data_IF_567515378100
#
_entry.id   IF_567515378100
#
_cell.length_a   1.000
_cell.length_b   1.000
_cell.length_c   1.000
_cell.angle_alpha   90.00
_cell.angle_beta   90.00
_cell.angle_gamma   90.00
#
_symmetry.space_group_name_H-M   'P 1'
#
loop_
_entity.id
_entity.type
_entity.pdbx_description
1 polymer ?
#
# COMPACT_ATOMS: atom_id res chain seq x y z
N UNK A 1 -14.36 0.10 -1.06
CA UNK A 1 -13.46 0.04 -0.51
C UNK A 1 -12.92 1.69 -0.67
N UNK A 2 -13.61 2.96 -0.30
CA UNK A 2 -13.19 3.93 -0.38
C UNK A 2 -12.15 4.21 1.06
N UNK A 3 -12.56 3.54 2.07
CA UNK A 3 -11.76 4.34 3.51
C UNK A 3 -10.13 2.38 3.56
N UNK A 4 -10.35 1.62 2.45
CA UNK A 4 -9.40 0.99 2.70
C UNK A 4 -8.75 1.28 2.04
N UNK A 5 -7.42 1.48 2.05
CA UNK A 5 -5.90 1.30 0.91
C UNK A 5 -5.61 0.01 0.21
N UNK A 6 -6.46 0.45 -0.85
CA UNK A 6 -6.10 -1.08 -1.80
C UNK A 6 -5.26 -0.98 -3.05
N UNK A 7 -4.42 -0.35 -3.12
CA UNK A 7 -3.51 0.06 -4.64
C UNK A 7 -3.48 -1.45 -5.49
N UNK A 8 -2.40 -2.28 -4.12
CA UNK A 8 -2.10 -3.49 -4.37
C UNK A 8 -2.81 -4.75 -4.31
N UNK A 9 -4.64 -4.37 -4.60
CA UNK A 9 -5.60 -5.79 -4.92
C UNK A 9 -6.49 -4.88 -5.58
N UNK A 10 -7.88 -4.22 -5.38
CA UNK A 10 -8.46 -3.70 -6.56
C UNK A 10 -8.01 -2.54 -7.39
N UNK A 11 -6.83 -1.96 -7.08
CA UNK A 11 -6.60 -0.75 -7.68
C UNK A 11 -5.51 -1.16 -8.41
N UNK A 12 -4.85 -2.49 -8.57
CA UNK A 12 -3.89 -2.83 -9.65
C UNK A 12 -5.08 -3.20 -10.54
N UNK A 13 -6.14 -4.42 -10.42
CA UNK A 13 -7.13 -4.55 -11.17
C UNK A 13 -7.82 -4.33 -11.89
N UNK A 14 -8.21 -2.72 -11.09
CA UNK A 14 -9.10 -1.79 -11.59
C UNK A 14 -8.59 -0.87 -12.68
N UNK A 15 -7.08 -0.69 -12.58
CA UNK A 15 -6.01 -0.50 -13.60
C UNK A 15 -5.59 -0.98 -15.05
N UNK A 16 -5.86 -2.42 -14.70
CA UNK A 16 -5.75 -3.24 -15.53
C UNK A 16 -6.82 -3.42 -16.49
N UNK A 17 -7.61 -3.87 -15.80
CA UNK A 17 -9.05 -3.74 -17.07
C UNK A 17 -9.54 -2.87 -17.57
N UNK A 18 -9.39 -1.45 -16.91
CA UNK A 18 -9.51 -0.32 -17.63
C UNK A 18 -8.44 -0.22 -18.87
N UNK A 19 -7.59 -0.29 -18.68
CA UNK A 19 -6.50 -0.80 -19.65
C UNK A 19 -6.66 -1.31 -20.35
N UNK A 20 -7.24 -2.46 -20.24
CA UNK A 20 -7.80 -3.96 -21.45
C UNK A 20 -9.20 -2.97 -22.11
N UNK A 21 -9.92 -2.48 -21.25
CA UNK A 21 -11.17 -1.71 -22.01
C UNK A 21 -10.47 -0.67 -22.97
N UNK A 22 -10.12 0.55 -22.45
CA UNK A 22 -9.61 1.34 -23.08
C UNK A 22 -8.44 0.62 -24.70
N UNK A 23 -8.06 -0.29 -24.59
CA UNK A 23 -7.58 -0.79 -26.02
C UNK A 23 -8.44 -1.43 -26.59
N UNK A 24 -9.47 -2.02 -25.90
CA UNK A 24 -10.50 -2.13 -27.30
C UNK A 24 -11.20 -0.92 -27.90
N UNK A 25 -11.39 0.37 -27.45
CA UNK A 25 -11.82 1.41 -27.34
C UNK A 25 -11.05 1.94 -28.22
N UNK A 26 -9.61 2.36 -28.71
CA UNK A 26 -9.42 2.87 -29.29
C UNK A 26 -9.54 2.96 -30.94
N UNK A 27 -9.07 4.13 -31.29
CA UNK A 27 -9.64 4.50 -32.46
C UNK A 27 -11.12 3.98 -33.69
N UNK A 28 -12.07 3.94 -32.10
CA UNK A 28 -13.29 3.90 -32.31
C UNK A 28 -14.06 4.92 -32.10
N UNK A 29 -15.53 5.43 -32.46
CA UNK A 29 -15.94 6.67 -32.10
C UNK A 29 -16.35 6.67 -30.36
N UNK A 30 -15.96 5.85 -29.83
CA UNK A 30 -16.26 5.76 -28.25
C UNK A 30 -14.95 5.58 -27.25
N UNK A 31 -13.77 6.12 -27.86
CA UNK A 31 -12.32 6.03 -27.33
C UNK A 31 -12.88 7.36 -26.56
N UNK A 32 -12.29 7.29 -25.26
CA UNK A 32 -12.68 8.68 -24.26
C UNK A 32 -11.66 9.25 -24.68
N UNK A 33 -12.29 10.72 -24.53
CA UNK A 33 -10.90 11.88 -24.44
C UNK A 33 -9.92 12.08 -23.31
N UNK A 34 -8.82 12.31 -24.10
CA UNK A 34 -7.06 12.13 -23.16
C UNK A 34 -7.15 12.80 -22.18
N UNK A 35 -7.90 14.16 -21.57
CA UNK A 35 -7.61 14.52 -20.38
C UNK A 35 -8.24 13.87 -19.21
N UNK A 36 -9.20 12.40 -19.43
CA UNK A 36 -9.95 11.76 -18.66
C UNK A 36 -8.51 10.47 -18.12
N UNK A 37 -7.87 10.41 -19.75
CA UNK A 37 -6.85 9.23 -19.45
C UNK A 37 -5.98 9.79 -18.91
N UNK A 38 -5.48 10.83 -18.58
CA UNK A 38 -4.03 11.05 -18.02
C UNK A 38 -4.34 10.68 -16.12
N UNK A 39 -5.21 10.69 -16.07
CA UNK A 39 -5.79 10.56 -14.58
C UNK A 39 -5.22 9.00 -14.22
N UNK A 40 -5.15 8.63 -15.06
CA UNK A 40 -4.18 7.05 -14.83
C UNK A 40 -2.82 7.18 -14.68
N UNK A 41 -2.55 7.84 -15.42
CA UNK A 41 -1.13 7.90 -15.42
C UNK A 41 -0.81 9.02 -14.20
N UNK A 42 -1.33 9.88 -13.64
CA UNK A 42 -1.09 10.74 -12.21
C UNK A 42 -1.34 9.79 -11.30
N UNK A 43 -2.34 8.39 -11.34
CA UNK A 43 -2.51 7.41 -10.33
C UNK A 43 -1.55 6.59 -10.08
N UNK A 44 -0.90 6.22 -11.30
CA UNK A 44 0.71 5.43 -11.61
C UNK A 44 1.58 6.03 -10.62
N UNK A 45 1.80 6.96 -11.11
CA UNK A 45 3.22 7.55 -10.33
C UNK A 45 2.99 8.03 -9.60
N UNK A 46 2.11 8.70 -8.64
CA UNK A 46 1.79 9.14 -7.15
C UNK A 46 1.37 7.80 -6.48
N UNK A 47 0.32 7.38 -6.59
CA UNK A 47 -0.09 6.58 -6.09
C UNK A 47 0.18 4.97 -6.17
N UNK A 48 1.14 4.47 -7.56
CA UNK A 48 1.67 3.53 -7.85
C UNK A 48 2.92 3.25 -7.83
N UNK A 49 3.55 3.76 -8.29
CA UNK A 49 5.00 3.67 -7.98
C UNK A 49 5.65 4.03 -6.93
N UNK A 50 5.04 4.62 -5.98
CA UNK A 50 5.96 5.52 -4.86
C UNK A 50 5.26 4.48 -3.55
N UNK A 51 4.92 3.25 -3.45
CA UNK A 51 4.41 1.78 -2.95
C UNK A 51 4.53 0.84 -3.41
N UNK A 52 6.10 0.99 -4.62
CA UNK A 52 6.78 -0.24 -4.94
C UNK A 52 7.93 -0.24 -4.54
N UNK A 53 8.94 -1.28 -3.93
CA UNK A 53 9.98 -1.47 -3.68
C UNK A 53 10.75 -2.97 -3.90
N UNK A 54 11.76 -2.97 -4.25
CA UNK A 54 12.43 -4.10 -4.98
C UNK A 54 11.10 -4.93 -5.84
N UNK A 55 10.94 -4.31 -6.69
CA UNK A 55 9.48 -4.54 -7.55
C UNK A 55 8.30 -5.12 -7.04
N UNK A 56 8.45 -5.45 -5.46
CA UNK A 56 6.96 -5.36 -4.89
C UNK A 56 6.15 -4.40 -4.33
N UNK A 57 4.73 -4.47 -4.81
CA UNK A 57 4.01 -3.46 -3.83
C UNK A 57 3.76 -3.59 -2.54
N UNK A 58 4.04 -2.31 -1.61
CA UNK A 58 3.93 -2.74 -0.26
C UNK A 58 2.70 -3.36 0.52
N UNK A 59 2.68 -3.84 1.34
CA UNK A 59 1.78 -5.14 1.58
C UNK A 59 0.78 -4.07 2.32
N UNK A 60 0.66 -2.91 3.18
CA UNK A 60 -0.08 -1.56 4.04
C UNK A 60 -0.93 -1.29 2.70
N UNK A 61 -0.84 -1.20 1.41
CA UNK A 61 -2.06 -0.95 0.56
C UNK A 61 -2.55 -2.09 -0.19
N UNK A 62 -2.11 -3.22 0.53
CA UNK A 62 -3.25 -4.76 -0.06
C UNK A 62 -4.26 -4.98 0.92
N UNK A 63 -4.95 -4.17 1.54
CA UNK A 63 -6.11 -4.09 2.84
C UNK A 63 -6.08 -5.90 3.00
N UNK A 64 -6.77 -6.44 2.93
CA UNK A 64 -7.18 -8.06 3.46
C UNK A 64 -5.97 -9.34 2.92
N UNK A 65 -5.50 -8.62 1.07
CA UNK A 65 -4.81 -9.48 0.58
C UNK A 65 -3.51 -9.87 0.96
N UNK A 66 -2.90 -9.23 2.29
CA UNK A 66 -1.74 -9.07 2.74
C UNK A 66 -1.15 -10.93 3.13
N UNK A 67 -2.47 -11.66 3.33
CA UNK A 67 -2.49 -13.06 3.55
C UNK A 67 -2.52 -13.85 2.02
N UNK A 68 -2.52 -13.38 1.00
CA UNK A 68 -1.73 -13.94 -0.31
C UNK A 68 -0.62 -13.72 -0.83
N UNK A 69 -0.23 -14.33 -1.85
CA UNK A 69 0.93 -14.19 -2.59
C UNK A 69 1.00 -12.87 -3.33
N UNK A 70 2.23 -12.06 -2.66
CA UNK A 70 2.23 -10.38 -3.60
C UNK A 70 2.35 -10.73 -5.40
N UNK A 71 1.34 -10.50 -5.84
CA UNK A 71 1.55 -10.17 -7.42
C UNK A 71 0.90 -9.26 -7.99
N UNK A 72 0.73 -7.94 -6.87
CA UNK A 72 0.28 -6.69 -7.68
C UNK A 72 1.27 -5.90 -8.71
N UNK A 73 2.76 -6.15 -8.34
CA UNK A 73 3.14 -5.73 -8.87
C UNK A 73 3.22 -6.46 -10.33
N UNK A 74 2.99 -7.45 -10.94
CA UNK A 74 2.76 -8.55 -12.10
C UNK A 74 1.78 -7.73 -12.91
N UNK A 75 0.40 -7.51 -11.89
CA UNK A 75 -0.89 -7.13 -12.69
C UNK A 75 -0.67 -5.66 -12.86
N UNK A 76 -0.36 -4.70 -12.16
CA UNK A 76 0.30 -3.36 -12.82
C UNK A 76 0.74 -3.45 -13.80
N UNK A 77 1.95 -3.91 -14.45
CA UNK A 77 2.74 -4.27 -15.25
C UNK A 77 1.69 -4.67 -16.57
N UNK A 78 0.70 -5.60 -15.87
CA UNK A 78 -0.06 -5.90 -17.08
C UNK A 78 -1.00 -4.47 -17.92
N UNK A 79 -1.84 -3.77 -16.37
CA UNK A 79 -2.17 -2.42 -16.90
C UNK A 79 -1.27 -1.45 -17.55
N UNK A 80 -0.19 -1.37 -17.39
CA UNK A 80 0.73 -0.42 -17.79
C UNK A 80 1.04 -1.19 -19.40
N UNK A 81 1.05 -2.11 -19.81
CA UNK A 81 1.21 -2.75 -21.07
C UNK A 81 0.08 -2.07 -21.88
N UNK A 82 -1.36 -2.13 -21.18
CA UNK A 82 -1.98 -2.07 -22.09
C UNK A 82 -2.68 -0.22 -22.20
N UNK A 83 -2.31 0.39 -21.07
CA UNK A 83 -2.44 1.86 -21.24
C UNK A 83 -1.23 2.77 -21.94
N UNK A 84 0.07 1.75 -22.47
CA UNK A 84 1.11 2.61 -22.47
C UNK A 84 1.15 3.40 -23.66
N UNK A 85 0.27 3.31 -24.73
CA UNK A 85 -0.17 3.47 -26.24
C UNK A 85 -0.70 5.23 -26.52
N UNK A 86 -1.49 5.57 -24.81
CA UNK A 86 -2.05 6.49 -24.44
C UNK A 86 -1.39 7.33 -23.68
N UNK A 87 0.05 7.12 -23.38
CA UNK A 87 1.00 8.18 -22.32
C UNK A 87 1.70 9.37 -23.70
N UNK A 88 1.77 10.25 -22.94
CA UNK A 88 2.91 10.93 -23.87
C UNK A 88 4.67 10.21 -24.08
N UNK A 89 5.57 10.35 -25.00
CA UNK A 89 6.46 9.95 -25.41
C UNK A 89 7.37 10.24 -24.00
N UNK A 90 7.32 11.43 -23.28
CA UNK A 90 8.02 11.13 -22.46
C UNK A 90 7.96 10.41 -21.56
N UNK A 91 6.05 10.13 -21.01
CA UNK A 91 5.54 9.11 -20.33
C UNK A 91 6.31 7.47 -20.22
N UNK A 92 5.70 7.28 -21.73
CA UNK A 92 6.15 5.98 -22.26
C UNK A 92 7.63 5.70 -21.91
N UNK A 93 8.78 6.53 -22.02
CA UNK A 93 9.59 5.93 -21.47
C UNK A 93 10.04 6.16 -20.27
N UNK A 94 9.78 6.93 -19.63
CA UNK A 94 9.62 6.83 -17.73
C UNK A 94 8.61 5.08 -17.74
N UNK A 95 7.49 5.11 -18.00
CA UNK A 95 6.81 3.45 -17.58
C UNK A 95 8.10 2.52 -18.15
N UNK A 96 8.78 2.40 -19.65
CA UNK A 96 9.34 1.58 -19.89
C UNK A 96 10.37 1.13 -19.03
N UNK A 97 10.98 2.57 -18.10
CA UNK A 97 12.29 2.62 -17.71
C UNK A 97 11.81 1.50 -16.44
N UNK A 98 10.48 2.00 -15.53
CA UNK A 98 10.01 1.50 -14.26
C UNK A 98 9.82 0.06 -14.63
N UNK A 99 9.35 -0.14 -15.52
CA UNK A 99 8.88 -1.81 -16.17
C UNK A 99 10.24 -2.66 -15.70
N UNK A 100 11.37 -2.03 -16.74
CA UNK A 100 12.60 -2.15 -16.43
C UNK A 100 13.13 -2.71 -15.25
N UNK A 101 12.78 -1.65 -14.71
CA UNK A 101 13.38 -1.70 -12.75
C UNK A 101 12.50 -2.95 -12.20
N UNK A 102 11.77 -2.88 -12.19
CA UNK A 102 11.03 -3.87 -11.63
C UNK A 102 11.26 -5.40 -11.95
N UNK A 103 11.02 -5.55 -13.08
CA UNK A 103 11.62 -6.87 -13.84
C UNK A 103 12.83 -7.44 -12.88
N UNK A 104 13.99 -6.23 -13.55
CA UNK A 104 15.34 -6.75 -12.41
C UNK A 104 15.40 -6.53 -11.53
N UNK A 105 14.53 -6.05 -10.21
CA UNK A 105 14.99 -6.13 -9.38
C UNK A 105 13.94 -7.29 -8.59
N UNK A 106 12.90 -7.86 -8.27
CA UNK A 106 12.39 -8.63 -8.84
C UNK A 106 12.29 -9.35 -9.86
N UNK A 107 12.85 -10.73 -9.72
CA UNK A 107 12.84 -12.00 -11.10
C UNK A 107 11.68 -12.56 -10.96
N UNK A 108 10.60 -12.54 -10.18
CA UNK A 108 9.73 -13.26 -10.18
C UNK A 108 8.69 -13.19 -11.44
N UNK A 109 8.93 -11.90 -11.71
CA UNK A 109 8.01 -10.94 -12.62
C UNK A 109 8.40 -11.70 -14.03
N UNK A 110 8.17 -12.79 -14.81
CA UNK A 110 8.32 -13.22 -15.78
C UNK A 110 7.28 -13.51 -16.89
N UNK A 111 6.07 -12.97 -16.64
CA UNK A 111 4.73 -14.05 -17.09
C UNK A 111 3.51 -12.35 -16.29
N UNK A 112 3.90 -11.18 -16.86
CA UNK A 112 2.76 -10.12 -16.16
C UNK A 112 1.41 -10.29 -16.80
N UNK A 113 1.18 -11.15 -18.08
CA UNK A 113 -0.20 -11.15 -18.76
C UNK A 113 -0.44 -12.54 -19.56
N UNK A 114 -1.57 -13.08 -19.35
CA UNK A 114 -1.63 -14.15 -19.98
C UNK A 114 -1.83 -13.98 -21.40
N UNK A 115 -2.37 -12.47 -22.00
CA UNK A 115 -2.32 -11.89 -23.17
C UNK A 115 -1.15 -12.40 -24.16
N UNK A 116 -1.09 -13.03 -25.32
CA UNK A 116 0.34 -13.11 -25.59
C UNK A 116 0.71 -12.26 -26.27
N UNK A 117 0.26 -10.55 -27.05
CA UNK A 117 0.45 -9.83 -27.38
C UNK A 117 1.36 -8.54 -26.72
N UNK A 118 0.30 -8.58 -25.43
CA UNK A 118 1.01 -7.66 -23.89
C UNK A 118 2.19 -8.58 -23.53
N UNK A 119 2.22 -9.79 -23.81
CA UNK A 119 3.29 -10.43 -23.19
C UNK A 119 4.84 -10.41 -23.88
N UNK A 120 4.48 -10.41 -25.70
CA UNK A 120 5.36 -9.95 -26.37
C UNK A 120 6.08 -8.64 -26.27
N UNK A 121 5.24 -7.47 -25.70
CA UNK A 121 5.37 -6.26 -25.74
C UNK A 121 6.15 -6.06 -24.63
N UNK A 122 5.84 -6.74 -23.67
CA UNK A 122 6.43 -6.71 -22.69
C UNK A 122 7.86 -7.60 -22.51
N UNK A 123 8.19 -8.46 -23.33
CA UNK A 123 9.87 -8.86 -23.56
C UNK A 123 10.55 -7.93 -24.45
N UNK A 124 9.78 -7.36 -25.47
CA UNK A 124 10.18 -6.27 -26.45
C UNK A 124 10.86 -5.17 -25.41
N UNK A 125 10.41 -4.66 -24.28
CA UNK A 125 10.89 -3.87 -22.99
C UNK A 125 11.94 -4.10 -22.64
N UNK A 126 11.76 -5.23 -21.81
CA UNK A 126 12.57 -5.97 -21.08
C UNK A 126 14.26 -6.34 -21.78
N UNK A 127 14.21 -6.95 -23.15
CA UNK A 127 15.44 -6.51 -24.27
C UNK A 127 15.75 -5.30 -25.19
N UNK A 128 14.96 -4.33 -24.68
CA UNK A 128 15.60 -2.90 -25.61
C UNK A 128 16.85 -2.80 -24.86
N UNK A 129 17.58 -2.93 -25.80
CA UNK A 129 19.15 -2.35 -25.18
C UNK A 129 19.49 -1.09 -25.18
N UNK A 130 18.37 -0.18 -25.66
CA UNK A 130 18.55 1.27 -25.71
C UNK A 130 17.47 1.94 -24.42
N UNK A 131 16.77 1.20 -23.85
CA UNK A 131 16.35 1.47 -22.70
C UNK A 131 16.60 1.17 -21.19
N UNK A 132 16.66 1.87 -20.73
CA UNK A 132 17.40 1.88 -19.29
C UNK A 132 16.76 1.67 -18.27
N UNK A 133 16.90 1.05 -17.46
CA UNK A 133 15.92 0.60 -15.66
C UNK A 133 16.11 1.62 -15.01
N UNK A 134 15.22 2.16 -14.24
CA UNK A 134 15.36 3.38 -13.38
C UNK A 134 15.63 3.39 -12.56
N UNK A 135 16.78 3.85 -11.87
CA UNK A 135 17.49 4.09 -10.59
C UNK A 135 16.72 3.82 -9.26
N UNK A 136 16.68 3.66 -8.82
CA UNK A 136 16.65 3.53 -7.41
C UNK A 136 16.38 5.37 -6.35
N UNK A 137 15.37 5.75 -6.53
CA UNK A 137 15.77 7.17 -5.78
C UNK A 137 15.69 7.59 -4.14
N UNK A 138 15.90 8.09 -3.46
CA UNK A 138 15.65 8.58 -1.90
C UNK A 138 14.75 10.00 -2.16
N UNK A 139 13.60 9.10 -1.75
CA UNK A 139 12.04 10.09 -1.25
C UNK A 139 11.58 9.65 -0.25
N UNK A 140 10.69 10.89 0.18
CA UNK A 140 9.84 10.51 1.32
C UNK A 140 8.30 10.83 0.70
N UNK A 141 7.59 10.16 1.13
CA UNK A 141 6.05 10.64 0.38
C UNK A 141 5.04 10.47 1.47
N UNK A 142 4.31 11.68 1.20
CA UNK A 142 3.04 11.06 2.48
C UNK A 142 1.56 11.12 1.52
N UNK A 143 0.83 9.97 1.90
CA UNK A 143 -0.38 9.90 1.18
C UNK A 143 -1.31 10.13 1.93
N UNK A 144 -1.79 11.66 2.13
CA UNK A 144 -2.80 12.23 2.78
C UNK A 144 -4.25 11.60 2.86
N UNK A 145 -4.51 10.54 1.81
CA UNK A 145 -5.75 10.16 1.64
C UNK A 145 -6.03 8.64 1.89
N UNK A 146 -4.45 8.01 2.57
CA UNK A 146 -4.06 6.48 2.89
C UNK A 146 -3.78 6.76 4.02
N UNK A 147 -3.48 7.97 4.85
CA UNK A 147 -2.94 7.58 5.98
C UNK A 147 -1.94 7.12 5.89
N UNK A 148 -1.11 7.22 5.07
CA UNK A 148 0.44 5.99 4.83
C UNK A 148 1.37 7.11 4.63
N UNK A 149 3.07 6.65 4.52
CA UNK A 149 4.18 7.58 4.86
C UNK A 149 4.91 6.55 4.15
N UNK A 150 5.90 6.97 3.09
CA UNK A 150 6.80 5.81 2.80
C UNK A 150 7.96 6.59 2.69
N UNK A 151 9.34 6.05 3.29
CA UNK A 151 10.66 6.28 2.92
C UNK A 151 11.00 5.51 2.31
N UNK A 152 11.92 5.96 1.29
CA UNK A 152 12.34 4.84 0.12
C UNK A 152 13.96 5.57 0.10
N UNK A 153 15.14 4.47 0.14
CA UNK A 153 16.41 4.51 0.13
C UNK A 153 16.85 3.67 -0.70
N UNK A 154 18.04 3.57 -0.87
CA UNK A 154 19.01 2.78 -1.73
C UNK A 154 18.61 0.81 -1.49
N UNK A 155 18.67 0.77 -0.31
CA UNK A 155 19.00 -0.25 0.00
C UNK A 155 18.12 -0.94 1.32
N UNK A 156 16.51 -0.22 1.53
CA UNK A 156 15.96 0.08 2.64
C UNK A 156 14.43 0.77 2.20
N UNK A 157 13.17 0.55 2.64
CA UNK A 157 12.43 1.42 2.20
C UNK A 157 11.80 0.94 4.04
N UNK A 158 11.24 2.21 4.55
CA UNK A 158 10.44 1.90 5.23
C UNK A 158 8.81 2.69 4.73
N UNK A 159 7.56 1.99 5.10
CA UNK A 159 6.21 2.28 5.34
C UNK A 159 5.57 2.51 6.84
N UNK A 160 4.98 3.45 6.83
CA UNK A 160 4.42 3.54 8.29
C UNK A 160 2.86 3.87 7.90
N UNK A 161 2.01 2.64 8.68
CA UNK A 161 1.03 2.99 8.31
C UNK A 161 -0.38 3.13 9.46
N UNK A 162 -1.26 4.20 9.57
CA UNK A 162 -1.99 5.72 9.99
C UNK A 162 -3.44 5.33 10.29
N UNK A 163 -4.66 4.91 10.69
CA UNK A 163 -5.73 5.78 10.91
C UNK A 163 -6.32 6.72 11.45
N UNK A 164 -7.71 7.00 10.90
CA UNK A 164 -8.33 8.14 11.30
C UNK A 164 -9.56 8.00 11.06
N UNK A 165 -10.45 8.92 11.30
CA UNK A 165 -12.08 8.96 10.52
C UNK A 165 -11.88 8.72 9.22
N UNK A 166 -10.88 8.87 8.07
CA UNK A 166 -10.67 8.96 6.74
C UNK A 166 -10.55 7.04 6.50
N UNK A 167 -9.41 6.67 7.69
CA UNK A 167 -8.86 5.32 6.49
C UNK A 167 -9.42 4.28 8.00
N UNK A 168 -10.07 3.31 7.57
CA UNK A 168 -10.25 2.33 8.61
C UNK A 168 -8.55 1.30 8.85
N UNK A 169 -8.18 0.98 10.25
CA UNK A 169 -7.41 0.30 11.29
C UNK A 169 -7.26 -1.11 10.05
N UNK A 170 -8.04 -1.65 9.64
CA UNK A 170 -8.06 -2.96 8.64
C UNK A 170 -8.88 -3.15 8.29
N UNK A 171 -9.23 -4.31 7.33
CA UNK A 171 -10.12 -5.11 6.32
C UNK A 171 -9.73 -7.02 6.82
N UNK A 172 -11.06 -7.04 7.37
CA UNK A 172 -10.87 -8.73 7.28
C UNK A 172 -12.38 -9.17 6.91
N UNK A 173 -12.51 -10.05 5.93
CA UNK A 173 -13.49 -10.66 4.98
C UNK A 173 -12.89 -12.05 4.28
N UNK A 174 -14.02 -12.67 4.16
CA UNK A 174 -13.98 -13.96 3.73
C UNK A 174 -12.71 -15.10 3.89
N UNK A 175 -12.80 -14.86 5.37
CA UNK A 175 -11.85 -15.28 6.72
C UNK A 175 -10.08 -15.18 6.16
N UNK A 176 -10.13 -13.94 5.38
CA UNK A 176 -8.73 -13.16 5.29
C UNK A 176 -8.30 -12.32 6.27
N UNK A 177 -7.22 -11.69 6.62
CA UNK A 177 -6.47 -10.76 7.97
C UNK A 177 -7.65 -10.94 9.27
N UNK A 178 -7.92 -12.14 9.28
CA UNK A 178 -9.19 -11.93 10.97
C UNK A 178 -8.50 -11.41 12.31
N UNK A 179 -6.81 -11.22 11.95
CA UNK A 179 -6.15 -11.42 13.14
C UNK A 179 -5.38 -9.27 13.00
N UNK A 180 -5.81 -8.76 11.70
CA UNK A 180 -4.97 -7.63 11.32
C UNK A 180 -5.73 -6.14 12.44
N UNK A 181 -6.11 -6.22 13.43
CA UNK A 181 -6.50 -5.67 14.50
C UNK A 181 -5.71 -4.10 14.50
N UNK A 182 -4.49 -3.99 14.44
CA UNK A 182 -3.55 -3.30 14.71
C UNK A 182 -2.89 -2.90 13.48
N UNK A 183 -2.87 -3.21 12.16
CA UNK A 183 -2.14 -3.30 11.11
C UNK A 183 -2.14 -1.64 10.52
N UNK A 184 -2.76 -0.66 11.28
CA UNK A 184 -2.39 0.57 11.01
C UNK A 184 -2.77 1.40 12.04
N UNK A 185 -2.35 1.04 13.15
CA UNK A 185 -2.33 1.94 14.65
C UNK A 185 -0.88 1.82 14.70
N UNK A 186 -0.37 2.70 13.75
CA UNK A 186 1.25 3.01 13.16
C UNK A 186 2.44 2.10 13.59
N UNK A 187 1.78 0.79 13.01
CA UNK A 187 2.58 -0.36 12.22
C UNK A 187 4.11 0.52 11.56
N UNK A 188 4.56 -0.08 11.67
CA UNK A 188 6.13 0.19 10.48
C UNK A 188 6.64 -0.96 10.16
N UNK A 189 6.81 -1.05 8.72
CA UNK A 189 6.92 -1.52 7.44
C UNK A 189 8.39 -1.46 7.14
N UNK A 190 9.22 -2.58 7.69
CA UNK A 190 10.61 -2.20 7.11
C UNK A 190 11.01 -3.30 5.99
N UNK A 191 10.97 -2.52 4.91
CA UNK A 191 11.73 -3.85 3.46
C UNK A 191 13.21 -3.16 3.26
N UNK A 192 13.95 -4.68 3.40
CA UNK A 192 15.22 -4.33 2.79
C UNK A 192 15.11 -5.80 1.43
N UNK A 193 16.15 -6.12 1.10
CA UNK A 193 17.04 -7.45 -0.35
C UNK A 193 15.62 -8.29 -0.28
N UNK A 194 15.09 -8.66 0.92
CA UNK A 194 13.82 -9.58 1.11
C UNK A 194 12.56 -9.19 1.05
N UNK A 195 12.17 -9.56 -0.26
CA UNK A 195 11.03 -9.31 -0.62
C UNK A 195 9.84 -9.68 -0.24
N UNK A 196 10.10 -10.62 0.68
CA UNK A 196 9.11 -11.27 1.43
C UNK A 196 8.97 -11.27 2.98
N UNK A 197 9.64 -10.29 3.11
CA UNK A 197 9.65 -9.82 4.61
C UNK A 197 8.30 -9.92 5.87
N UNK A 198 7.71 -9.48 4.74
CA UNK A 198 5.73 -9.14 5.10
C UNK A 198 5.04 -10.09 4.06
N UNK A 199 5.39 -11.25 3.52
CA UNK A 199 4.65 -12.05 2.55
C UNK A 199 3.62 -12.49 3.02
N UNK A 200 2.59 -12.92 2.70
CA UNK A 200 1.81 -14.09 3.20
C UNK A 200 1.94 -14.85 4.20
N UNK A 201 3.23 -15.46 4.76
CA UNK A 201 3.66 -16.37 5.66
C UNK A 201 3.81 -15.59 6.63
N UNK A 202 3.90 -14.12 6.87
CA UNK A 202 4.09 -13.56 8.25
C UNK A 202 2.97 -12.93 8.51
N UNK A 203 1.96 -12.84 7.89
CA UNK A 203 0.42 -12.39 8.69
C UNK A 203 -0.22 -13.47 8.95
N UNK A 204 0.35 -14.36 8.21
CA UNK A 204 -0.65 -15.68 8.78
C UNK A 204 -0.03 -16.51 9.98
N UNK A 205 1.15 -16.09 10.24
CA UNK A 205 2.10 -16.81 11.83
C UNK A 205 2.31 -15.67 12.11
N UNK A 206 2.59 -14.43 12.47
CA UNK A 206 2.63 -13.42 13.47
C UNK A 206 1.91 -13.11 14.60
N UNK A 207 1.73 -12.89 15.53
CA UNK A 207 1.34 -12.27 16.80
C UNK A 207 1.05 -11.13 16.74
N UNK A 208 -0.39 -10.81 16.35
CA UNK A 208 -0.93 -9.56 15.93
C UNK A 208 -0.34 -8.64 16.90
N UNK A 209 -0.66 -9.16 17.92
CA UNK A 209 0.01 -7.79 19.38
C UNK A 209 1.37 -7.40 19.18
N UNK A 210 2.01 -7.61 18.34
CA UNK A 210 3.05 -7.65 18.38
C UNK A 210 4.19 -7.08 17.12
N UNK A 211 2.94 -6.57 16.19
CA UNK A 211 3.55 -6.06 15.01
C UNK A 211 4.42 -4.97 15.18
N UNK A 212 5.15 -4.25 14.52
CA UNK A 212 6.48 -3.21 15.04
C UNK A 212 5.99 -1.55 15.23
N UNK A 213 6.23 -1.56 16.11
CA UNK A 213 5.80 -0.28 16.16
C UNK A 213 5.06 0.49 16.87
N UNK A 214 3.75 -0.74 16.88
CA UNK A 214 2.42 -0.56 17.44
C UNK A 214 2.53 -0.50 18.60
N UNK A 215 1.52 0.49 19.82
CA UNK A 215 1.59 0.75 20.89
C UNK A 215 -0.11 0.21 21.19
N UNK A 216 -0.11 -0.94 21.91
CA UNK A 216 -1.74 -1.91 22.05
C UNK A 216 -1.84 -2.34 23.54
N UNK A 217 -3.14 -2.61 23.98
CA UNK A 217 -3.25 -3.23 25.30
C UNK A 217 -3.45 -4.58 25.11
N UNK A 218 -2.89 -5.44 25.90
CA UNK A 218 -2.96 -7.03 25.74
C UNK A 218 -3.85 -7.84 25.36
N UNK A 219 -5.63 -6.94 26.10
CA UNK A 219 -6.58 -7.96 25.64
C UNK A 219 -6.57 -9.16 24.87
N UNK A 220 -7.06 -10.06 24.95
CA UNK A 220 -7.48 -11.22 24.27
C UNK A 220 -8.54 -10.90 23.34
N UNK A 221 -8.26 -10.30 21.77
CA UNK A 221 -9.31 -10.51 20.87
C UNK A 221 -9.62 -11.32 20.13
N UNK A 222 -10.62 -11.46 19.32
CA UNK A 222 -11.29 -12.43 18.86
C UNK A 222 -11.10 -13.01 17.06
N UNK A 223 -10.69 -13.60 16.68
CA UNK A 223 -10.55 -13.27 14.91
C UNK A 223 -11.96 -13.74 14.12
N UNK A 224 -11.99 -12.41 13.94
CA UNK A 224 -13.23 -11.80 13.20
C UNK A 224 -13.42 -11.28 12.11
N UNK A 225 -14.67 -11.43 11.24
CA UNK A 225 -14.52 -10.81 9.69
C UNK A 225 -14.59 -9.28 9.91
N UNK A 226 -14.04 -8.16 9.81
CA UNK A 226 -14.62 -7.36 9.73
C UNK A 226 -14.45 -6.17 8.48
N UNK A 227 -15.56 -6.66 7.37
CA UNK A 227 -15.77 -5.92 6.17
C UNK A 227 -15.48 -4.39 6.42
N UNK A 228 -15.24 -3.85 5.03
CA UNK A 228 -14.98 -2.48 5.19
C UNK A 228 -15.91 -1.19 5.81
N UNK A 229 -17.56 -2.38 5.62
CA UNK A 229 -18.60 -1.41 5.50
C UNK A 229 -18.55 -1.52 7.67
N UNK A 230 -17.98 -2.29 8.25
CA UNK A 230 -18.18 -2.21 9.33
C UNK A 230 -16.75 -2.37 10.55
N UNK A 231 -15.42 -2.19 9.63
CA UNK A 231 -14.01 -2.15 10.35
C UNK A 231 -14.31 -0.48 10.96
N UNK A 232 -13.49 -0.34 11.69
CA UNK A 232 -13.13 0.84 12.46
C UNK A 232 -12.86 2.45 12.01
N UNK A 233 -13.00 3.51 11.82
CA UNK A 233 -12.41 4.82 12.03
C UNK A 233 -12.39 5.26 13.44
N UNK A 234 -11.08 5.45 13.65
CA UNK A 234 -10.48 6.66 14.69
C UNK A 234 -11.26 7.75 14.43
N UNK A 235 -11.59 8.33 15.95
CA UNK A 235 -12.29 9.39 16.22
C UNK A 235 -11.65 10.65 15.78
N UNK A 236 -10.05 10.30 16.21
CA UNK A 236 -9.08 11.19 16.27
C UNK A 236 -8.44 11.71 14.43
N UNK A 237 -8.52 12.73 14.13
CA UNK A 237 -8.08 13.53 13.01
C UNK A 237 -6.72 13.77 12.85
N UNK A 238 -6.69 14.36 13.73
CA UNK A 238 -4.96 14.37 14.00
C UNK A 238 -4.10 13.33 13.15
N UNK A 239 -4.16 13.24 11.91
CA UNK A 239 -2.91 12.07 10.94
C UNK A 239 -2.48 12.63 10.00
N UNK A 240 -1.13 12.73 9.46
CA UNK A 240 -0.71 13.18 8.23
C UNK A 240 0.97 13.10 8.50
N UNK A 241 1.33 14.13 7.65
CA UNK A 241 2.51 13.67 7.66
C UNK A 241 3.21 15.19 6.92
N UNK A 242 4.56 15.72 6.97
CA UNK A 242 4.99 17.16 6.08
C UNK A 242 5.93 16.11 5.35
N UNK A 243 6.81 16.26 4.14
CA UNK A 243 7.90 16.23 3.37
C UNK A 243 8.56 17.12 2.68
N UNK A 244 10.08 17.57 2.61
CA UNK A 244 10.52 17.49 1.57
C UNK A 244 11.12 17.27 0.07
N UNK A 245 10.30 16.25 0.44
CA UNK A 245 10.93 15.31 -0.72
C UNK A 245 11.59 13.88 -0.76
N UNK A 246 12.42 14.31 -0.10
CA UNK A 246 13.72 13.39 0.61
C UNK A 246 13.31 12.86 2.36
N UNK A 247 13.24 14.08 2.97
CA UNK A 247 12.83 13.52 4.53
C UNK A 247 11.63 14.24 4.49
N UNK A 248 10.91 13.63 5.83
CA UNK A 248 9.98 13.90 6.78
C UNK A 248 9.91 13.70 7.89
N UNK A 249 8.57 13.87 8.30
CA UNK A 249 8.17 13.38 9.14
C UNK A 249 6.14 12.84 9.23
N UNK A 250 5.54 12.15 10.24
CA UNK A 250 4.46 11.75 10.66
C UNK A 250 4.06 11.87 11.74
N UNK A 251 3.07 12.12 12.42
CA UNK A 251 2.53 11.79 13.57
C UNK A 251 0.86 11.48 13.32
N UNK A 252 0.30 11.02 14.78
CA UNK A 252 -0.85 10.05 14.54
C UNK A 252 -1.48 10.36 15.96
N UNK A 253 -2.76 10.98 16.06
CA UNK A 253 -3.33 10.63 17.64
C UNK A 253 -4.06 9.53 17.48
N UNK A 254 -3.33 8.16 18.38
CA UNK A 254 -4.22 7.03 18.70
C UNK A 254 -4.33 6.88 19.53
N UNK A 255 -5.96 6.15 18.90
CA UNK A 255 -6.82 5.69 19.45
C UNK A 255 -7.44 4.49 19.08
N UNK A 256 -6.82 3.30 20.05
CA UNK A 256 -7.28 2.01 19.97
C UNK A 256 -8.69 1.54 19.89
N UNK A 257 -9.30 1.27 19.18
CA UNK A 257 -10.55 1.05 19.00
C UNK A 257 -11.54 -0.66 18.87
N UNK A 258 -12.35 0.13 19.28
CA UNK A 258 -13.73 -1.02 19.50
C UNK A 258 -15.17 -1.00 18.75
N UNK A 259 -15.72 -2.35 18.98
CA UNK A 259 -17.11 -2.52 18.47
C UNK A 259 -17.93 -2.53 19.25
N UNK A 260 -18.83 -1.35 19.33
CA UNK A 260 -19.90 -1.71 19.92
C UNK A 260 -20.69 -2.96 19.90
N UNK A 261 -20.82 -4.05 20.95
CA UNK A 261 -21.48 -5.25 20.47
C UNK A 261 -22.75 -5.67 19.76
N UNK A 262 -22.88 -4.82 18.52
CA UNK A 262 -24.29 -4.52 17.72
C UNK A 262 -24.20 -6.08 16.57
N UNK A 263 -22.93 -6.87 16.55
CA UNK A 263 -23.21 -8.43 15.70
C UNK A 263 -23.01 -9.65 16.59
N UNK A 264 -23.17 -9.37 17.75
CA UNK A 264 -23.40 -10.62 18.81
C UNK A 264 -22.05 -10.57 19.24
N UNK A 265 -20.90 -9.96 19.01
CA UNK A 265 -19.95 -10.32 19.44
C UNK A 265 -19.55 -8.73 20.87
N UNK A 266 -19.71 -9.50 22.00
CA UNK A 266 -19.19 -9.10 23.17
C UNK A 266 -18.52 -7.31 23.31
N UNK A 267 -19.27 -6.24 23.55
CA UNK A 267 -18.59 -4.82 23.41
C UNK A 267 -17.30 -5.29 24.30
N UNK A 268 -16.14 -4.71 23.12
CA UNK A 268 -14.61 -4.82 23.87
C UNK A 268 -14.26 -3.09 23.51
N UNK A 269 -14.30 -2.56 24.63
CA UNK A 269 -13.72 -1.19 25.04
C UNK A 269 -12.55 -1.07 25.56
N UNK A 270 -11.62 -0.88 24.34
CA UNK A 270 -10.49 -0.27 24.34
C UNK A 270 -10.81 1.82 24.72
N UNK A 271 -9.43 2.21 26.02
CA UNK A 271 -9.50 3.65 25.77
C UNK A 271 -8.30 4.03 25.83
N UNK A 272 -7.47 2.82 25.22
CA UNK A 272 -5.72 3.21 25.37
C UNK A 272 -5.70 4.90 23.98
N UNK A 273 -4.90 5.40 24.47
CA UNK A 273 -5.03 6.85 23.71
C UNK A 273 -3.08 6.56 23.77
N UNK A 274 -2.41 7.31 22.52
CA UNK A 274 -1.21 7.52 22.55
C UNK A 274 -0.83 8.95 21.07
N UNK A 275 0.33 9.44 21.38
CA UNK A 275 0.48 10.28 20.67
C UNK A 275 1.59 9.55 20.05
N UNK A 276 1.69 10.01 18.58
CA UNK A 276 2.93 8.98 17.81
C UNK A 276 3.37 9.62 16.80
N UNK A 277 4.84 9.47 16.60
CA UNK A 277 5.38 10.46 15.56
C UNK A 277 6.67 9.78 15.60
N UNK A 278 7.22 9.89 13.91
CA UNK A 278 8.10 9.18 13.36
C UNK A 278 8.48 10.37 12.09
N UNK A 279 10.25 10.94 12.52
CA UNK A 279 11.24 11.62 12.16
C UNK A 279 12.03 10.90 11.60
N UNK A 280 11.70 11.20 9.95
CA UNK A 280 12.41 10.11 8.87
C UNK A 280 13.63 11.62 8.09
N UNK A 281 14.81 11.47 8.41
CA UNK A 281 15.97 11.80 8.29
C UNK A 281 17.33 11.22 7.68
N UNK A 282 17.63 11.63 6.45
CA UNK A 282 18.57 10.85 5.90
C UNK A 282 18.16 9.14 6.06
N UNK A 283 19.00 8.09 6.54
CA UNK A 283 19.39 7.06 6.75
C UNK A 283 18.27 6.40 8.15
N UNK A 284 17.95 7.64 8.99
CA UNK A 284 17.39 7.09 10.53
C UNK A 284 16.51 7.47 10.32
N UNK A 285 15.22 6.87 10.97
CA UNK A 285 14.20 7.05 11.83
C UNK A 285 14.06 7.27 13.06
N UNK A 286 13.58 8.23 14.00
CA UNK A 286 13.44 8.46 15.11
C UNK A 286 12.06 8.48 15.68
N UNK A 287 11.45 7.39 16.03
CA UNK A 287 10.37 7.38 17.13
C UNK A 287 9.77 7.63 18.42
N UNK A 288 8.80 8.27 18.24
CA UNK A 288 8.70 8.86 19.67
C UNK A 288 7.07 8.70 20.07
N UNK A 289 6.88 7.96 20.74
CA UNK A 289 5.59 7.87 21.67
C UNK A 289 4.97 8.82 23.23
N UNK A 290 4.03 9.47 23.41
CA UNK A 290 3.85 10.07 24.63
C UNK A 290 2.75 10.07 24.86
N UNK A 291 2.14 10.61 26.09
CA UNK A 291 0.75 10.50 26.09
C UNK A 291 0.11 9.51 26.21
N UNK A 292 0.50 8.32 26.60
CA UNK A 292 0.15 6.90 26.56
C UNK A 292 -0.81 6.78 28.10
N UNK A 293 -1.81 6.73 27.49
CA UNK A 293 -2.70 6.69 28.52
C UNK A 293 -3.97 5.47 28.25
N UNK A 294 -4.31 4.85 29.81
CA UNK A 294 -5.71 3.88 29.49
C UNK A 294 -6.18 3.93 31.22
N UNK A 295 -6.83 3.54 31.01
CA UNK A 295 -7.82 3.49 32.53
C UNK A 295 -8.60 2.18 32.42
N UNK A 296 -8.27 1.39 31.73
CA UNK A 296 -8.59 -0.16 31.99
C UNK A 296 -7.56 -0.79 32.82
N UNK A 297 -7.40 -1.70 33.95
CA UNK A 297 -6.42 -2.40 34.70
C UNK A 297 -6.37 -3.55 33.87
N UNK A 298 -6.06 -3.78 32.48
CA UNK A 298 -5.50 -4.73 31.70
C UNK A 298 -4.11 -4.36 31.56
N UNK A 299 -3.22 -5.46 32.04
CA UNK A 299 -1.92 -5.65 32.33
C UNK A 299 -1.40 -6.15 30.81
#
# INVERSE_FOLDING_TARGET
>A
HYRVPYNGGYGVQHYEVLGQMLSVLKGTPFEPANPSIQNLFDFFFAGMDSVIYNGVMMDFVRGRSVIRPNTSTSELISGMMYLIEYASEEEQAIIKSKIKQYAKENGNITNPSTNLQVLNDYYNIINDTSVSAAKKEDTYTVHYNMDKTVLKRKNFAIGISMSSPRVYNYEAMNGENLNGWYCSDGMVYLYTDDNNAFGSEYFNNVNSYRYPGITVEARERNAIEMPAAKSYLSSKDFVGGVTDGVNGAAAMDLESYHKDGSDGVEPYICDLTAKKSWFMLGDKMAVLGTDIHATDDYD
#
